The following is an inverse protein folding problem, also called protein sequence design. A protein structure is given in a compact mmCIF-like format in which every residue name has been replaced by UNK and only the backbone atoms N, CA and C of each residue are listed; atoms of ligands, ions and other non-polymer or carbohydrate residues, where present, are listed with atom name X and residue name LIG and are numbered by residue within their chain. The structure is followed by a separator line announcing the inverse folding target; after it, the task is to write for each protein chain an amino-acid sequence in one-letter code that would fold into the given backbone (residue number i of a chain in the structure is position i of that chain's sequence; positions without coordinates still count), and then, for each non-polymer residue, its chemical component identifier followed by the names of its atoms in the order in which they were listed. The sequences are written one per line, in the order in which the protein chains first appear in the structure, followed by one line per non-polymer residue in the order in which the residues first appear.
data_IF_516311257148
#
_entry.id   IF_516311257148
#
_cell.length_a   1.000
_cell.length_b   1.000
_cell.length_c   1.000
_cell.angle_alpha   90.00
_cell.angle_beta   90.00
_cell.angle_gamma   90.00
#
_symmetry.space_group_name_H-M   'P 1'
#
loop_
_entity.id
_entity.type
_entity.pdbx_description
1 polymer ?
#
# COMPACT_ATOMS: atom_id res chain seq x y z
N UNK A 1 0.90 21.87 -3.07
CA UNK A 1 1.32 20.67 -3.88
C UNK A 1 0.41 20.27 -1.79
N UNK A 2 0.09 18.97 -1.60
CA UNK A 2 -0.24 18.44 -0.20
C UNK A 2 1.24 18.36 0.06
N UNK A 3 1.53 18.53 1.56
CA UNK A 3 2.46 18.92 2.08
C UNK A 3 2.82 17.21 2.78
N UNK A 4 3.73 16.42 2.26
CA UNK A 4 3.92 15.31 2.47
C UNK A 4 4.63 14.95 3.81
N UNK A 5 3.78 14.15 4.43
CA UNK A 5 4.44 13.59 6.10
C UNK A 5 5.54 12.01 5.83
N UNK A 6 6.75 12.36 6.48
CA UNK A 6 7.21 11.11 6.63
C UNK A 6 7.56 11.03 8.10
N UNK A 7 7.75 9.64 8.78
CA UNK A 7 8.18 9.18 9.65
C UNK A 7 9.89 8.40 9.66
N UNK A 8 10.86 9.44 10.59
CA UNK A 8 12.13 8.74 10.38
C UNK A 8 12.25 8.31 11.67
N UNK A 9 12.84 7.10 11.79
CA UNK A 9 13.16 6.29 12.95
C UNK A 9 14.46 6.32 13.16
N UNK A 10 15.14 6.80 14.60
CA UNK A 10 16.18 7.11 14.69
C UNK A 10 16.72 5.93 16.19
N UNK A 11 17.63 5.59 16.43
CA UNK A 11 18.11 4.95 17.50
C UNK A 11 18.95 6.11 18.76
N UNK A 12 19.42 5.82 19.98
CA UNK A 12 20.34 6.32 20.50
C UNK A 12 20.58 5.91 21.53
N UNK A 13 21.67 6.13 22.29
CA UNK A 13 22.36 5.52 23.39
C UNK A 13 21.85 5.52 24.46
N UNK A 14 21.10 6.40 24.96
CA UNK A 14 20.80 6.45 26.25
C UNK A 14 19.45 7.53 26.26
N UNK A 15 18.43 7.46 27.44
CA UNK A 15 17.50 8.50 27.26
C UNK A 15 17.80 9.99 27.53
N UNK A 16 18.93 10.65 28.09
CA UNK A 16 19.82 11.76 27.72
C UNK A 16 19.85 12.22 26.17
N UNK A 17 20.63 11.34 25.65
CA UNK A 17 20.51 11.75 24.34
C UNK A 17 19.27 11.97 23.64
N UNK A 18 18.39 11.04 23.71
CA UNK A 18 17.09 11.00 23.14
C UNK A 18 16.32 12.12 23.19
N UNK A 19 16.20 12.62 24.44
CA UNK A 19 15.79 13.42 25.44
C UNK A 19 16.31 15.13 24.25
N UNK A 20 17.57 15.04 24.40
CA UNK A 20 18.58 15.90 23.71
C UNK A 20 18.15 16.47 22.59
N UNK A 21 18.07 15.37 21.43
CA UNK A 21 17.94 15.54 20.19
C UNK A 21 16.24 15.63 20.16
N UNK A 22 14.97 14.98 20.77
CA UNK A 22 13.86 15.64 20.92
C UNK A 22 14.08 17.20 21.21
N UNK A 23 14.71 17.57 21.67
CA UNK A 23 13.85 18.67 21.90
C UNK A 23 14.68 20.00 20.91
N UNK A 24 15.81 19.48 20.80
CA UNK A 24 16.66 20.10 19.97
C UNK A 24 15.81 20.36 18.53
N UNK A 25 15.18 19.26 17.66
CA UNK A 25 14.80 19.25 16.80
C UNK A 25 13.12 19.59 16.49
N UNK A 26 12.62 20.12 17.79
CA UNK A 26 11.26 20.77 17.98
C UNK A 26 11.19 21.92 17.93
N UNK A 27 12.53 22.46 19.06
CA UNK A 27 12.69 23.90 18.83
C UNK A 27 13.15 24.16 17.22
N UNK A 28 14.14 23.80 17.04
CA UNK A 28 14.35 23.94 15.46
C UNK A 28 13.17 23.68 14.47
N UNK A 29 11.81 23.25 14.83
CA UNK A 29 10.88 23.23 14.35
C UNK A 29 11.02 22.38 12.91
N UNK A 30 12.00 21.47 13.44
CA UNK A 30 12.27 19.92 12.28
C UNK A 30 11.55 19.12 12.49
N UNK A 31 10.79 19.03 13.34
CA UNK A 31 9.68 18.00 13.81
C UNK A 31 8.24 18.67 14.35
N UNK A 32 7.62 17.68 14.38
CA UNK A 32 5.90 18.36 14.74
C UNK A 32 5.90 17.50 16.13
N UNK A 33 6.17 15.95 15.89
CA UNK A 33 5.93 15.03 17.29
C UNK A 33 7.17 13.84 16.96
N UNK A 34 7.68 13.93 18.36
CA UNK A 34 8.57 12.85 18.72
C UNK A 34 8.33 11.97 19.92
N UNK A 35 8.22 10.60 19.55
CA UNK A 35 7.81 9.72 20.62
C UNK A 35 9.08 8.99 21.34
N UNK A 36 9.61 9.39 22.54
CA UNK A 36 11.01 8.53 22.47
C UNK A 36 10.77 7.05 23.66
N UNK A 37 11.05 5.64 22.99
CA UNK A 37 11.23 4.73 24.22
C UNK A 37 12.26 3.82 24.30
N UNK A 38 12.24 3.23 25.22
CA UNK A 38 13.64 2.06 25.59
C UNK A 38 13.22 0.67 24.89
N UNK A 39 14.72 0.68 24.15
CA UNK A 39 14.40 -0.62 23.46
C UNK A 39 15.59 -1.42 23.63
N UNK A 40 15.97 -2.83 23.42
CA UNK A 40 16.81 -3.54 23.49
C UNK A 40 17.39 -3.88 22.09
N UNK A 41 18.42 -4.01 21.54
CA UNK A 41 19.16 -4.02 20.37
C UNK A 41 19.71 -4.59 20.01
N UNK A 42 20.04 -6.22 19.07
CA UNK A 42 20.78 -7.20 19.15
C UNK A 42 21.23 -6.90 17.60
N UNK A 43 22.62 -6.63 17.12
CA UNK A 43 23.08 -6.76 15.83
C UNK A 43 24.86 -7.56 15.85
N UNK A 44 25.16 -7.08 14.58
CA UNK A 44 26.76 -7.87 14.42
C UNK A 44 27.57 -6.96 13.92
N UNK A 45 28.32 -6.57 14.61
CA UNK A 45 29.55 -5.74 14.66
C UNK A 45 31.29 -6.38 14.86
N UNK A 46 31.57 -6.29 13.62
CA UNK A 46 33.24 -6.78 13.76
C UNK A 46 32.82 -8.46 14.19
N UNK A 47 32.17 -8.98 13.48
CA UNK A 47 31.63 -10.31 13.46
C UNK A 47 31.16 -10.79 14.58
N UNK A 48 30.98 -9.86 15.71
CA UNK A 48 30.64 -10.20 17.06
C UNK A 48 28.95 -9.48 17.19
N UNK A 49 28.13 -11.10 17.88
CA UNK A 49 26.89 -10.45 18.24
C UNK A 49 26.86 -9.64 19.55
N UNK A 50 26.72 -8.34 19.44
CA UNK A 50 26.45 -7.21 20.52
C UNK A 50 25.15 -7.18 21.06
N UNK A 51 24.72 -6.59 22.07
CA UNK A 51 23.48 -6.56 22.73
C UNK A 51 23.46 -5.48 23.54
N UNK A 52 22.36 -4.16 22.88
CA UNK A 52 22.69 -2.64 23.80
C UNK A 52 21.47 -2.58 24.58
N UNK A 53 21.68 -1.70 25.54
CA UNK A 53 20.13 -1.21 25.35
C UNK A 53 19.79 0.23 25.06
N UNK A 54 19.06 0.82 24.28
CA UNK A 54 19.04 2.11 23.59
C UNK A 54 17.53 2.59 23.50
N UNK A 55 17.49 4.01 23.05
CA UNK A 55 16.08 4.74 22.98
C UNK A 55 15.96 4.64 21.03
N UNK A 56 14.56 3.92 21.01
CA UNK A 56 13.98 4.48 20.20
C UNK A 56 13.77 5.49 19.96
N UNK A 57 13.56 6.90 19.00
CA UNK A 57 13.24 8.14 18.74
C UNK A 57 12.40 7.60 16.84
N UNK A 58 10.60 7.62 17.60
CA UNK A 58 9.96 8.21 16.52
C UNK A 58 9.73 9.36 15.98
N UNK A 59 9.98 10.17 14.82
CA UNK A 59 9.97 11.32 14.63
C UNK A 59 8.99 11.77 13.59
N UNK A 60 8.29 12.63 13.58
CA UNK A 60 7.26 12.93 12.48
C UNK A 60 7.18 13.61 12.25
N UNK A 61 7.78 14.32 10.46
CA UNK A 61 8.44 15.41 9.96
C UNK A 61 7.64 15.57 8.49
N UNK A 62 7.68 16.63 8.03
CA UNK A 62 7.11 16.76 6.90
C UNK A 62 8.22 16.63 5.65
N UNK A 63 8.39 15.68 4.51
CA UNK A 63 9.12 15.69 3.54
C UNK A 63 9.91 16.31 3.13
N UNK A 64 9.36 17.71 2.98
CA UNK A 64 10.79 18.63 2.40
C UNK A 64 11.76 19.52 3.28
N UNK A 65 11.36 18.90 4.96
CA UNK A 65 12.29 19.05 6.10
C UNK A 65 13.59 17.91 5.93
N UNK A 66 13.18 16.99 5.39
CA UNK A 66 14.31 15.79 5.50
C UNK A 66 15.44 15.80 5.42
N UNK A 67 15.99 16.77 4.58
CA UNK A 67 17.45 16.90 4.08
C UNK A 67 18.33 17.64 5.27
N UNK A 68 17.09 19.09 6.19
CA UNK A 68 17.73 19.35 7.14
C UNK A 68 17.93 18.91 8.70
N UNK A 69 16.42 18.18 8.75
CA UNK A 69 16.70 17.31 10.07
C UNK A 69 17.56 16.19 9.40
N UNK A 70 18.05 15.11 8.57
CA UNK A 70 19.16 14.65 8.56
C UNK A 70 20.32 15.01 8.88
N UNK A 71 20.82 16.43 8.10
CA UNK A 71 21.85 17.01 8.45
C UNK A 71 22.18 17.31 10.29
N UNK A 72 20.73 17.81 10.52
CA UNK A 72 20.83 18.08 11.99
C UNK A 72 21.13 16.94 12.85
N UNK A 73 20.01 15.59 12.74
CA UNK A 73 20.75 14.96 13.29
C UNK A 73 22.00 14.40 13.48
N UNK A 74 22.69 14.04 12.07
CA UNK A 74 24.27 13.71 11.73
C UNK A 74 24.87 14.74 13.02
N UNK A 75 24.72 15.76 12.88
CA UNK A 75 25.86 16.63 13.75
C UNK A 75 25.39 17.02 15.24
N UNK A 76 24.54 16.24 15.98
CA UNK A 76 24.24 16.56 17.01
C UNK A 76 24.51 14.79 17.90
N UNK A 77 23.87 13.61 16.60
CA UNK A 77 24.37 12.50 17.49
C UNK A 77 25.22 11.96 17.89
N UNK A 78 25.21 10.82 18.84
CA UNK A 78 26.71 10.64 19.33
C UNK A 78 27.00 9.31 18.86
N UNK A 79 26.67 8.80 18.11
CA UNK A 79 27.04 7.73 17.42
C UNK A 79 27.56 7.98 15.41
N UNK A 80 28.06 7.79 15.02
CA UNK A 80 28.78 8.11 13.79
C UNK A 80 27.66 7.57 12.86
N UNK A 81 27.63 6.23 13.25
CA UNK A 81 26.50 5.57 12.43
C UNK A 81 24.95 5.06 12.82
N UNK A 82 24.20 6.08 13.52
CA UNK A 82 22.96 5.81 14.09
C UNK A 82 22.12 4.87 13.17
N UNK A 83 20.84 4.21 13.98
CA UNK A 83 19.94 3.55 12.78
C UNK A 83 19.57 5.04 12.05
N UNK A 84 19.23 4.80 10.92
CA UNK A 84 18.10 6.08 10.50
C UNK A 84 17.23 5.55 9.54
N UNK A 85 15.97 5.43 9.59
CA UNK A 85 15.13 4.76 8.72
C UNK A 85 14.33 5.63 8.62
N UNK A 86 13.52 6.05 7.25
CA UNK A 86 12.97 6.84 6.87
C UNK A 86 11.68 6.00 6.38
N UNK A 87 10.45 6.37 6.96
CA UNK A 87 9.27 5.58 6.67
C UNK A 87 8.32 6.88 5.91
N UNK A 88 8.12 7.35 4.81
CA UNK A 88 7.42 8.48 4.15
C UNK A 88 6.26 7.60 2.62
N UNK A 89 5.77 8.20 2.29
CA UNK A 89 4.98 8.35 1.05
C UNK A 89 5.84 8.42 -0.31
N UNK A 90 5.87 6.95 -1.07
CA UNK A 90 6.76 7.03 -2.14
C UNK A 90 6.99 8.32 -2.73
N UNK A 91 8.29 8.74 -2.91
CA UNK A 91 8.78 10.13 -3.59
C UNK A 91 8.72 9.81 -5.18
N UNK A 92 7.74 10.09 -6.29
CA UNK A 92 8.19 9.80 -7.30
C UNK A 92 8.90 9.81 -7.99
N UNK A 93 10.13 9.17 -8.66
CA UNK A 93 11.03 9.32 -9.17
C UNK A 93 11.23 8.60 -10.75
N UNK A 94 10.70 9.24 -11.52
CA UNK A 94 10.67 8.87 -12.92
C UNK A 94 11.08 7.72 -13.39
N UNK A 95 12.80 8.01 -13.63
CA UNK A 95 13.52 7.16 -13.89
C UNK A 95 13.37 5.89 -13.56
N UNK A 96 14.10 5.97 -12.21
CA UNK A 96 14.17 4.71 -11.28
C UNK A 96 13.03 4.22 -10.94
N UNK A 97 11.81 4.59 -10.96
CA UNK A 97 10.41 3.87 -10.66
C UNK A 97 10.23 3.06 -12.03
N UNK A 98 10.63 3.42 -13.26
CA UNK A 98 10.60 2.91 -14.63
C UNK A 98 11.42 1.86 -14.69
N UNK A 99 12.35 1.62 -13.95
CA UNK A 99 13.63 0.29 -13.79
C UNK A 99 13.84 -1.00 -12.58
N UNK A 100 13.03 -0.45 -11.66
CA UNK A 100 13.11 -1.06 -10.67
C UNK A 100 11.71 -0.66 -9.64
N UNK A 101 11.19 -1.76 -8.97
CA UNK A 101 10.33 -2.13 -8.38
C UNK A 101 10.37 -0.76 -6.83
N UNK A 102 9.61 -0.15 -6.10
CA UNK A 102 9.74 0.54 -5.22
C UNK A 102 9.80 -0.01 -3.60
N UNK A 103 10.06 0.23 -2.65
CA UNK A 103 10.18 -0.54 -1.41
C UNK A 103 9.13 -0.72 -1.20
N UNK A 104 7.90 -0.10 -1.09
CA UNK A 104 6.43 -0.57 -1.30
C UNK A 104 5.86 -1.74 -2.05
N UNK A 105 6.21 -1.57 -3.30
CA UNK A 105 5.95 -2.97 -4.29
C UNK A 105 6.90 -3.66 -4.21
N UNK A 106 7.62 -4.42 -3.45
CA UNK A 106 8.07 -5.65 -2.95
C UNK A 106 8.08 -5.81 -1.79
N UNK A 107 7.89 -5.00 -1.28
CA UNK A 107 6.88 -5.67 0.52
C UNK A 107 5.68 -6.27 -0.04
N UNK A 108 5.04 -5.47 -1.22
CA UNK A 108 3.25 -6.03 -1.31
C UNK A 108 3.65 -7.30 -2.28
N UNK A 109 4.75 -7.24 -2.89
CA UNK A 109 5.00 -8.66 -3.86
C UNK A 109 5.19 -9.74 -2.70
N UNK A 110 6.33 -9.88 -1.70
CA UNK A 110 7.26 -10.37 -0.88
C UNK A 110 6.00 -10.74 0.68
N UNK A 111 4.66 -10.21 0.65
CA UNK A 111 4.06 -9.91 1.87
C UNK A 111 3.20 -11.49 1.85
N UNK A 112 3.29 -12.16 3.17
CA UNK A 112 2.55 -13.49 3.02
C UNK A 112 1.06 -13.15 3.27
N UNK A 113 0.71 -12.25 3.15
CA UNK A 113 -0.77 -11.38 3.67
C UNK A 113 -1.01 -10.76 2.85
N UNK A 114 -2.66 -10.03 2.80
CA UNK A 114 -2.87 -8.60 2.42
C UNK A 114 -2.30 -7.82 2.72
N UNK A 115 -1.88 -6.74 2.05
CA UNK A 115 -1.17 -4.93 2.52
C UNK A 115 -2.20 -3.95 2.92
N UNK A 116 -2.00 -3.41 3.34
CA UNK A 116 -3.15 -2.17 3.32
C UNK A 116 -2.12 -1.01 3.22
N UNK A 117 -2.24 0.00 2.64
CA UNK A 117 -1.55 1.26 2.13
C UNK A 117 -2.75 2.19 2.21
N UNK A 118 -2.02 2.20 3.78
CA UNK A 118 -2.73 3.95 4.07
C UNK A 118 -2.43 5.51 3.69
N UNK A 119 -3.24 5.70 2.71
CA UNK A 119 -2.75 6.74 2.61
C UNK A 119 -3.82 8.10 2.82
N UNK A 120 -4.62 7.73 3.38
CA UNK A 120 -5.18 9.02 4.07
C UNK A 120 -5.38 8.56 5.62
N UNK A 121 -5.44 10.09 6.66
CA UNK A 121 -5.74 10.08 7.56
C UNK A 121 -6.85 8.86 8.23
N UNK A 122 -6.39 7.97 8.91
CA UNK A 122 -7.90 7.05 9.50
C UNK A 122 -8.72 8.15 10.89
N UNK A 123 -9.98 8.85 9.58
CA UNK A 123 -10.90 9.74 10.73
C UNK A 123 -12.02 8.86 11.13
N UNK A 124 -12.23 7.63 10.40
CA UNK A 124 -13.52 7.06 10.30
C UNK A 124 -13.41 5.48 10.30
N UNK A 125 -13.91 4.91 11.01
CA UNK A 125 -13.59 3.16 9.90
C UNK A 125 -14.57 3.26 8.19
N UNK A 126 -13.86 2.52 7.74
CA UNK A 126 -14.49 2.37 6.01
C UNK A 126 -15.41 2.57 5.82
N UNK A 127 -16.13 2.93 5.21
CA UNK A 127 -17.58 2.38 5.22
C UNK A 127 -18.10 2.46 3.60
N UNK A 128 -17.58 2.76 2.07
CA UNK A 128 -17.45 2.33 1.42
C UNK A 128 -16.28 1.63 0.36
N UNK A 129 -16.21 -0.19 0.77
CA UNK A 129 -15.05 -0.73 -0.14
C UNK A 129 -15.06 -0.71 -1.42
N UNK A 130 -14.65 -0.69 -2.09
CA UNK A 130 -14.32 -0.66 -3.93
C UNK A 130 -14.05 -2.06 -4.19
N UNK A 131 -14.13 -3.17 -4.81
CA UNK A 131 -12.97 -4.07 -5.02
C UNK A 131 -13.22 -4.20 -6.53
N UNK A 132 -12.23 -4.17 -6.97
CA UNK A 132 -11.42 -4.57 -8.49
C UNK A 132 -11.13 -6.41 -8.84
N UNK A 133 -11.92 -6.93 -9.72
CA UNK A 133 -11.84 -8.13 -9.53
C UNK A 133 -12.30 -8.47 -10.98
N UNK A 134 -11.69 -9.97 -11.16
CA UNK A 134 -11.70 -10.99 -12.21
C UNK A 134 -12.38 -12.23 -11.97
N UNK A 135 -13.62 -12.32 -12.44
CA UNK A 135 -14.72 -13.32 -12.88
C UNK A 135 -14.28 -14.59 -13.13
N UNK A 136 -13.25 -14.40 -14.29
CA UNK A 136 -12.56 -15.34 -14.97
C UNK A 136 -11.16 -15.94 -14.29
N UNK A 137 -10.69 -15.38 -12.94
CA UNK A 137 -9.46 -15.71 -12.65
C UNK A 137 -10.38 -17.04 -11.74
N UNK A 138 -9.11 -17.98 -12.02
CA UNK A 138 -9.10 -19.81 -11.15
C UNK A 138 -9.31 -19.30 -9.89
N UNK A 139 -9.94 -20.54 -9.36
CA UNK A 139 -10.55 -20.84 -8.09
C UNK A 139 -9.32 -20.35 -7.19
N UNK A 140 -8.02 -21.19 -7.75
CA UNK A 140 -6.85 -20.93 -6.75
C UNK A 140 -6.43 -20.01 -6.19
N UNK A 141 -6.38 -18.71 -7.02
CA UNK A 141 -6.42 -17.60 -6.90
C UNK A 141 -7.47 -16.95 -6.26
N UNK A 142 -8.46 -17.02 -5.90
CA UNK A 142 -8.82 -16.72 -5.11
C UNK A 142 -9.02 -16.59 -3.54
N UNK A 143 -8.13 -17.42 -3.27
CA UNK A 143 -7.43 -17.56 -2.21
C UNK A 143 -6.42 -15.93 -1.49
N UNK A 144 -6.61 -15.19 -2.79
CA UNK A 144 -5.83 -13.73 -2.47
C UNK A 144 -6.65 -12.73 -2.10
N UNK A 145 -7.67 -12.97 -2.04
CA UNK A 145 -8.82 -11.63 -1.11
C UNK A 145 -8.29 -11.65 0.08
N UNK A 146 -8.45 -10.72 0.84
CA UNK A 146 -8.19 -10.51 2.23
C UNK A 146 -9.62 -11.09 2.91
N UNK A 147 -8.94 -12.39 3.94
CA UNK A 147 -9.68 -12.86 5.55
C UNK A 147 -10.55 -12.20 5.96
N UNK A 148 -10.03 -10.96 6.31
CA UNK A 148 -10.60 -9.79 7.03
C UNK A 148 -11.01 -8.71 6.23
N UNK A 149 -12.30 -8.67 6.61
CA UNK A 149 -13.13 -7.32 5.67
C UNK A 149 -13.41 -6.33 6.76
N UNK A 150 -13.36 -4.97 6.15
CA UNK A 150 -13.92 -4.25 6.90
C UNK A 150 -15.36 -4.42 7.66
N UNK A 151 -16.11 -4.90 8.89
CA UNK A 151 -17.47 -5.40 8.70
C UNK A 151 -18.36 -4.73 8.66
N UNK A 152 -18.53 -3.33 9.04
CA UNK A 152 -19.33 -2.17 8.89
C UNK A 152 -19.73 -1.90 7.76
N UNK A 153 -18.82 -1.87 6.72
CA UNK A 153 -18.65 -1.11 5.44
C UNK A 153 -20.00 -1.78 4.54
N UNK A 154 -19.77 -0.82 3.44
CA UNK A 154 -20.65 -1.66 1.96
C UNK A 154 -19.70 -2.02 1.35
N UNK A 155 -20.02 -3.07 0.79
CA UNK A 155 -18.65 -3.61 -0.20
C UNK A 155 -19.45 -4.06 -1.30
N UNK A 156 -18.74 -3.29 -2.19
CA UNK A 156 -18.98 -3.19 -3.94
C UNK A 156 -17.83 -4.10 -4.78
N UNK A 157 -18.13 -5.11 -5.71
CA UNK A 157 -17.08 -5.50 -6.32
C UNK A 157 -17.39 -5.04 -8.06
N UNK A 158 -16.97 -4.67 -8.28
CA UNK A 158 -16.95 -4.98 -10.30
C UNK A 158 -15.90 -5.49 -11.03
N UNK A 159 -16.53 -5.91 -11.62
CA UNK A 159 -15.39 -7.10 -13.04
C UNK A 159 -15.04 -5.76 -14.42
N UNK A 160 -14.44 -5.79 -14.59
CA UNK A 160 -13.91 -4.42 -15.47
C UNK A 160 -13.86 -5.49 -17.19
N UNK A 161 -14.48 -5.38 -17.82
CA UNK A 161 -14.05 -6.48 -18.92
C UNK A 161 -13.23 -5.71 -20.31
N UNK A 162 -11.95 -5.65 -20.48
CA UNK A 162 -11.15 -5.21 -21.90
C UNK A 162 -11.37 -6.00 -22.85
N UNK A 163 -11.25 -5.47 -23.90
CA UNK A 163 -11.24 -6.26 -25.41
C UNK A 163 -10.01 -6.01 -25.51
N UNK A 164 -9.25 -7.19 -25.83
CA UNK A 164 -7.43 -6.76 -26.18
C UNK A 164 -7.29 -6.20 -27.56
N UNK A 165 -6.15 -5.43 -27.32
CA UNK A 165 -5.52 -4.43 -27.91
C UNK A 165 -5.87 -5.15 -29.41
N UNK A 166 -6.84 -4.50 -30.50
CA UNK A 166 -7.33 -5.05 -31.95
C UNK A 166 -8.62 -4.88 -31.93
N UNK A 167 -9.28 -5.13 -30.52
CA UNK A 167 -10.77 -5.95 -30.57
C UNK A 167 -11.35 -4.36 -30.25
N UNK A 168 -10.98 -3.10 -30.51
CA UNK A 168 -11.74 -2.01 -31.03
C UNK A 168 -12.67 -2.14 -32.24
N UNK A 169 -12.42 -3.39 -33.06
CA UNK A 169 -13.23 -3.59 -34.25
C UNK A 169 -14.08 -4.90 -34.13
N UNK A 170 -14.23 -5.78 -33.00
CA UNK A 170 -14.17 -6.64 -33.03
C UNK A 170 -15.50 -6.93 -31.79
N UNK A 171 -16.53 -6.82 -32.16
CA UNK A 171 -17.81 -6.77 -31.27
C UNK A 171 -18.37 -8.02 -30.87
N UNK A 172 -18.14 -9.21 -31.11
CA UNK A 172 -18.16 -11.09 -30.59
C UNK A 172 -17.24 -11.20 -29.95
N UNK A 173 -16.10 -10.61 -30.25
CA UNK A 173 -15.17 -10.90 -29.40
C UNK A 173 -15.29 -10.29 -27.96
N UNK A 174 -15.72 -9.01 -27.89
CA UNK A 174 -16.40 -8.63 -26.42
C UNK A 174 -17.74 -9.15 -26.32
N UNK A 175 -18.86 -9.57 -26.64
CA UNK A 175 -19.68 -9.76 -26.79
C UNK A 175 -19.56 -11.74 -25.81
N UNK A 176 -18.52 -12.13 -26.31
CA UNK A 176 -18.17 -13.40 -25.89
C UNK A 176 -17.65 -13.66 -24.46
N UNK A 177 -16.50 -12.28 -24.54
CA UNK A 177 -16.14 -12.13 -23.27
C UNK A 177 -17.09 -12.02 -22.12
N UNK A 178 -17.88 -10.89 -22.06
CA UNK A 178 -19.23 -10.62 -21.14
C UNK A 178 -19.75 -11.74 -20.58
N UNK A 179 -20.44 -12.62 -21.74
CA UNK A 179 -21.38 -13.62 -21.26
C UNK A 179 -20.47 -14.57 -20.65
N UNK A 180 -19.12 -14.91 -20.96
CA UNK A 180 -18.33 -15.90 -20.11
C UNK A 180 -17.94 -15.12 -18.69
N UNK A 181 -18.02 -14.11 -18.55
CA UNK A 181 -18.04 -13.05 -17.41
C UNK A 181 -19.22 -13.56 -16.64
N UNK A 182 -20.01 -12.89 -16.67
CA UNK A 182 -21.78 -13.09 -16.60
C UNK A 182 -22.00 -14.86 -15.95
N UNK A 183 -21.52 -16.03 -17.05
CA UNK A 183 -21.31 -17.20 -16.49
C UNK A 183 -20.65 -17.79 -15.20
N UNK A 184 -19.95 -16.95 -15.30
CA UNK A 184 -18.69 -17.00 -13.79
C UNK A 184 -19.00 -16.22 -12.84
N UNK A 185 -19.92 -15.53 -12.71
CA UNK A 185 -20.45 -14.14 -11.59
C UNK A 185 -20.79 -14.92 -10.55
N UNK A 186 -21.80 -16.40 -10.73
CA UNK A 186 -22.57 -17.09 -9.78
C UNK A 186 -21.72 -17.47 -8.87
N UNK A 187 -20.60 -18.60 -10.03
CA UNK A 187 -19.37 -19.05 -9.05
C UNK A 187 -18.73 -18.36 -8.29
N UNK A 188 -18.11 -16.86 -8.98
CA UNK A 188 -17.90 -16.07 -8.36
C UNK A 188 -18.40 -15.88 -6.61
N UNK A 189 -19.51 -15.56 -6.33
CA UNK A 189 -20.37 -15.13 -5.33
C UNK A 189 -20.46 -16.48 -4.27
N UNK A 190 -20.01 -17.73 -4.92
CA UNK A 190 -20.04 -19.16 -3.64
C UNK A 190 -18.81 -18.92 -3.30
N UNK A 191 -17.31 -18.04 -3.22
CA UNK A 191 -16.08 -18.30 -3.27
C UNK A 191 -15.76 -17.89 -1.77
N UNK A 192 -15.65 -18.90 -0.96
CA UNK A 192 -15.68 -18.75 0.92
C UNK A 192 -14.73 -17.33 1.00
N UNK A 193 -15.32 -16.55 1.89
CA UNK A 193 -14.24 -15.83 2.73
C UNK A 193 -15.04 -14.31 2.21
N UNK A 194 -15.70 -14.40 1.32
CA UNK A 194 -16.30 -13.03 0.24
C UNK A 194 -17.03 -12.01 1.66
N UNK A 195 -17.11 -10.70 1.64
CA UNK A 195 -17.75 -9.77 2.27
C UNK A 195 -20.03 -9.93 1.87
N UNK A 196 -20.67 -9.93 2.53
CA UNK A 196 -21.93 -9.15 1.88
C UNK A 196 -21.65 -8.41 1.04
N UNK A 197 -21.90 -8.59 -0.58
CA UNK A 197 -21.73 -7.50 -1.16
C UNK A 197 -22.86 -6.99 -1.73
N UNK A 198 -22.91 -5.52 -2.18
CA UNK A 198 -23.77 -4.78 -2.45
C UNK A 198 -24.32 -5.48 -3.94
N UNK A 199 -26.04 -5.67 -4.07
CA UNK A 199 -26.11 -6.90 -5.08
C UNK A 199 -26.61 -5.44 -5.93
N UNK A 200 -26.47 -5.54 -7.49
CA UNK A 200 -25.62 -6.52 -8.49
C UNK A 200 -23.91 -6.23 -8.56
N UNK A 201 -23.65 -7.39 -8.28
CA UNK A 201 -21.84 -7.52 -8.86
C UNK A 201 -21.89 -7.08 -10.52
N UNK A 202 -21.38 -6.18 -10.74
CA UNK A 202 -21.63 -5.23 -12.08
C UNK A 202 -20.18 -5.69 -12.39
N UNK A 203 -20.44 -6.08 -14.18
CA UNK A 203 -19.55 -6.11 -15.27
C UNK A 203 -19.83 -5.22 -16.09
N UNK A 204 -18.77 -4.44 -16.08
CA UNK A 204 -18.68 -3.22 -16.76
C UNK A 204 -17.82 -3.36 -17.84
N UNK A 205 -18.01 -3.18 -19.29
CA UNK A 205 -17.52 -3.41 -20.07
C UNK A 205 -16.18 -1.80 -20.45
N UNK A 206 -15.29 -2.01 -20.14
CA UNK A 206 -13.72 -0.98 -20.27
C UNK A 206 -12.81 -1.06 -19.98
N UNK A 207 -12.09 0.24 -19.75
CA UNK A 207 -10.66 0.04 -19.26
C UNK A 207 -10.53 0.45 -17.73
N UNK A 208 -10.01 -1.37 -16.67
CA UNK A 208 -10.13 -1.28 -16.02
C UNK A 208 -9.47 0.13 -14.92
N UNK A 209 -8.35 0.63 -15.36
CA UNK A 209 -8.79 2.55 -14.96
C UNK A 209 -9.71 3.72 -15.27
N UNK A 210 -10.45 3.30 -16.17
CA UNK A 210 -11.58 4.03 -16.44
C UNK A 210 -12.34 3.52 -15.43
N UNK A 211 -12.58 2.15 -15.89
CA UNK A 211 -13.86 1.99 -14.82
C UNK A 211 -13.94 2.07 -13.21
N UNK A 212 -12.60 1.56 -12.73
CA UNK A 212 -12.15 1.93 -11.32
C UNK A 212 -12.60 2.98 -10.78
N UNK A 213 -11.61 3.76 -11.40
CA UNK A 213 -11.98 5.37 -11.41
C UNK A 213 -13.07 5.88 -11.14
N UNK A 214 -13.79 5.80 -12.27
CA UNK A 214 -15.38 6.31 -12.37
C UNK A 214 -15.98 6.10 -10.79
N UNK A 215 -15.74 4.44 -10.82
CA UNK A 215 -16.51 3.85 -9.47
C UNK A 215 -16.48 3.81 -8.22
N UNK A 216 -14.77 4.47 -8.07
CA UNK A 216 -14.11 5.01 -6.85
C UNK A 216 -14.66 6.43 -6.70
N UNK A 217 -15.02 7.05 -7.81
CA UNK A 217 -15.44 8.49 -7.48
C UNK A 217 -17.08 8.50 -7.47
N UNK A 218 -18.04 7.82 -8.01
CA UNK A 218 -19.33 7.30 -8.18
C UNK A 218 -20.34 7.03 -6.71
N UNK A 219 -19.22 5.82 -6.04
CA UNK A 219 -19.54 5.57 -4.63
C UNK A 219 -18.52 5.99 -3.44
N UNK A 220 -18.03 6.93 -3.56
CA UNK A 220 -17.37 7.91 -2.66
C UNK A 220 -16.85 6.77 -2.03
N UNK A 221 -15.67 5.36 -2.67
CA UNK A 221 -15.32 4.70 -2.12
C UNK A 221 -13.82 5.46 -1.34
N UNK A 222 -13.92 4.75 0.13
CA UNK A 222 -12.93 5.06 0.95
C UNK A 222 -12.02 4.16 1.12
N UNK A 223 -11.62 2.85 0.62
CA UNK A 223 -10.89 1.80 0.17
C UNK A 223 -11.46 1.01 -0.99
N UNK A 224 -10.15 0.17 -1.28
CA UNK A 224 -10.03 0.33 -2.85
C UNK A 224 -9.50 -1.15 -2.94
N UNK A 225 -9.92 -1.93 -2.96
CA UNK A 225 -9.42 -3.75 -2.84
C UNK A 225 -9.03 -4.30 -4.17
N UNK A 226 -8.00 -4.57 -4.67
CA UNK A 226 -7.40 -5.59 -5.54
C UNK A 226 -6.41 -6.64 -5.29
N UNK A 227 -6.46 -7.16 -6.52
CA UNK A 227 -5.12 -8.12 -6.54
C UNK A 227 -3.84 -7.80 -7.00
N UNK A 228 -2.74 -8.61 -6.54
CA UNK A 228 -1.15 -7.66 -6.91
C UNK A 228 -0.61 -8.34 -8.22
N UNK A 229 -1.39 -9.26 -9.11
CA UNK A 229 -1.00 -9.53 -10.12
C UNK A 229 -1.67 -9.64 -11.36
N UNK A 230 -0.56 -9.44 -12.25
CA UNK A 230 -1.06 -9.32 -13.51
C UNK A 230 -1.06 -10.38 -14.55
N UNK A 231 -2.15 -11.43 -14.96
CA UNK A 231 -2.03 -12.21 -15.86
C UNK A 231 -1.45 -13.71 -15.46
N UNK A 232 -0.83 -14.63 -16.22
CA UNK A 232 -0.81 -16.19 -15.64
C UNK A 232 0.80 -16.21 -14.36
N UNK A 233 1.60 -14.75 -14.33
CA UNK A 233 2.84 -15.05 -13.77
C UNK A 233 2.46 -14.45 -12.45
N UNK A 234 2.89 -15.33 -11.14
CA UNK A 234 3.01 -14.90 -9.89
C UNK A 234 4.00 -14.19 -9.14
N UNK A 235 4.99 -13.81 -10.08
CA UNK A 235 5.77 -12.72 -9.13
C UNK A 235 5.92 -11.45 -10.22
N UNK A 236 5.00 -11.13 -10.88
CA UNK A 236 5.03 -9.70 -11.65
C UNK A 236 3.96 -8.68 -10.90
N UNK A 237 3.97 -8.11 -10.64
CA UNK A 237 3.07 -6.63 -10.31
C UNK A 237 2.43 -6.26 -11.08
N UNK A 238 0.79 -6.53 -11.10
CA UNK A 238 0.15 -6.05 -12.24
C UNK A 238 0.24 -4.41 -12.38
N UNK A 239 0.49 -4.22 -13.62
CA UNK A 239 0.43 -2.67 -13.81
C UNK A 239 0.04 -1.70 -13.56
N UNK A 240 -1.79 -2.33 -13.48
CA UNK A 240 -2.68 -1.44 -12.97
C UNK A 240 -2.38 -1.57 -11.21
N UNK A 241 -1.97 -2.50 -10.45
CA UNK A 241 -1.85 -1.99 -9.43
C UNK A 241 -0.64 -1.22 -8.77
N UNK A 242 0.46 -1.47 -9.38
CA UNK A 242 1.19 -0.75 -9.42
C UNK A 242 1.23 0.95 -10.21
N UNK A 243 0.45 1.09 -10.66
CA UNK A 243 0.33 2.70 -11.07
C UNK A 243 -0.85 3.48 -9.74
N UNK A 244 -1.82 2.55 -9.73
CA UNK A 244 -2.50 2.71 -8.13
C UNK A 244 -2.01 3.06 -7.07
N UNK A 245 -0.54 2.25 -6.52
CA UNK A 245 -0.19 2.05 -5.75
C UNK A 245 1.30 3.45 -5.59
N UNK A 246 1.13 3.61 -6.79
CA UNK A 246 2.12 5.17 -7.09
C UNK A 246 1.35 6.39 -6.53
N UNK A 247 0.46 6.51 -7.35
CA UNK A 247 -0.86 7.69 -6.83
C UNK A 247 -2.23 6.85 -6.15
N UNK A 248 -2.54 6.31 -5.18
CA UNK A 248 -3.40 6.05 -4.81
C UNK A 248 -5.00 6.86 -4.90
N UNK A 249 -5.78 6.56 -5.26
CA UNK A 249 -6.74 7.94 -5.05
C UNK A 249 -7.92 7.73 -3.69
N UNK A 250 -7.24 6.81 -2.93
CA UNK A 250 -7.95 6.33 -1.40
C UNK A 250 -7.01 5.34 -1.08
N UNK A 251 -7.24 4.78 0.11
CA UNK A 251 -6.54 3.69 0.65
C UNK A 251 -6.39 2.65 -0.43
N UNK A 252 -5.23 1.56 0.17
CA UNK A 252 -5.33 0.92 -1.09
C UNK A 252 -5.75 -0.83 -0.50
N UNK A 253 -6.27 -1.99 -0.15
CA UNK A 253 -5.77 -3.26 0.59
C UNK A 253 -5.71 -4.35 -1.04
N UNK A 254 -3.93 -4.23 -0.36
CA UNK A 254 -4.04 -5.57 -1.80
C UNK A 254 -3.65 -6.94 -1.36
N UNK A 255 -4.60 -7.80 -2.24
CA UNK A 255 -4.96 -9.16 -1.96
C UNK A 255 -3.64 -10.17 -2.87
N UNK A 256 -2.66 -10.97 -2.37
CA UNK A 256 -1.79 -11.82 -2.95
C UNK A 256 -2.18 -13.11 -2.79
N UNK A 257 -2.55 -14.07 -3.43
CA UNK A 257 -2.77 -15.56 -3.45
C UNK A 257 -1.58 -16.17 -2.74
N UNK A 258 -2.28 -16.99 -1.33
CA UNK A 258 -1.54 -18.20 -0.84
C UNK A 258 -0.63 -19.36 -1.75
N UNK A 259 0.52 -19.29 -1.47
CA UNK A 259 1.15 -20.36 -2.09
C UNK A 259 0.27 -21.65 -1.64
#
# INVERSE_FOLDING_TARGET
MPTEFCIVLVTTPNETCAKAIARTLLTEKLAACINCFAIESFYTWNNELNQDHEFQLIIKTQSNLFTTLSQRIQAIHPYDTPEFLVLGLHSERRVLDALRLTTLEQIVLDAPCAALIAHLPPDAPYRNVLTATDFLMPPHRRRSWPRAWPPLAQHHAIHAVTAPLGGFFNPKARAERLARAEAQRDRFMQTPGLPALADPLEIIPGGVHEVLRFRTDELGADLVCLGVHSGRNPKILGKYTRDLMRAPPTDLLLGRPQR
#
